data_IF_706499571925
#
_entry.id   IF_706499571925
#
_cell.length_a   1.000
_cell.length_b   1.000
_cell.length_c   1.000
_cell.angle_alpha   90.00
_cell.angle_beta   90.00
_cell.angle_gamma   90.00
#
_symmetry.space_group_name_H-M   'P 1'
#
loop_
_entity.id
_entity.type
_entity.pdbx_description
1 polymer ?
#
# COMPACT_ATOMS: atom_id res chain seq x y z
N UNK A 1 20.06 14.49 -9.37
CA UNK A 1 19.19 13.96 -9.86
C UNK A 1 18.24 15.14 -10.49
N UNK A 2 17.81 14.81 -11.58
CA UNK A 2 16.64 16.37 -11.96
C UNK A 2 15.27 15.58 -11.42
N UNK A 3 14.44 16.40 -10.82
CA UNK A 3 13.45 16.50 -10.36
C UNK A 3 12.63 15.14 -10.86
N UNK A 4 12.54 14.85 -12.11
CA UNK A 4 11.84 14.50 -13.16
C UNK A 4 12.02 12.59 -13.04
N UNK A 5 13.04 12.66 -12.84
CA UNK A 5 13.98 11.16 -12.43
C UNK A 5 13.34 10.76 -11.18
N UNK A 6 13.36 11.86 -9.77
CA UNK A 6 12.66 11.37 -8.63
C UNK A 6 11.45 11.01 -8.78
N UNK A 7 10.38 11.63 -9.41
CA UNK A 7 9.42 11.62 -9.68
C UNK A 7 8.66 9.95 -10.18
N UNK A 8 9.78 9.64 -11.12
CA UNK A 8 9.47 8.43 -11.60
C UNK A 8 9.75 7.52 -11.18
N UNK A 9 10.58 7.67 -10.64
CA UNK A 9 11.16 6.51 -9.48
C UNK A 9 10.32 6.27 -8.30
N UNK A 10 9.69 7.48 -7.84
CA UNK A 10 8.37 7.08 -6.77
C UNK A 10 7.10 6.75 -7.16
N UNK A 11 7.17 6.65 -8.55
CA UNK A 11 5.43 6.58 -9.28
C UNK A 11 6.00 5.10 -9.38
N UNK A 12 7.02 4.69 -9.89
CA UNK A 12 7.57 3.07 -10.17
C UNK A 12 7.46 2.49 -8.99
N UNK A 13 7.78 3.23 -8.03
CA UNK A 13 8.07 2.17 -6.31
C UNK A 13 6.36 2.11 -5.65
N UNK A 14 5.54 3.25 -5.99
CA UNK A 14 4.31 3.08 -5.18
C UNK A 14 3.48 2.64 -6.09
N UNK A 15 3.37 2.24 -7.77
CA UNK A 15 2.88 1.50 -8.34
C UNK A 15 3.61 -0.48 -7.70
N UNK A 16 4.47 -0.64 -7.61
CA UNK A 16 4.80 -2.05 -7.26
C UNK A 16 4.63 -2.21 -5.71
N UNK A 17 4.17 -1.39 -4.80
CA UNK A 17 4.02 -1.71 -3.37
C UNK A 17 2.42 -1.60 -3.52
N UNK A 18 1.63 -0.92 -4.65
CA UNK A 18 0.41 -1.35 -4.78
C UNK A 18 0.03 -2.57 -4.99
N UNK A 19 0.60 -3.14 -6.43
CA UNK A 19 0.24 -4.36 -6.72
C UNK A 19 0.56 -6.10 -6.06
N UNK A 20 1.89 -5.16 -5.27
CA UNK A 20 2.08 -6.43 -4.51
C UNK A 20 1.04 -6.51 -2.76
N UNK A 21 0.70 -5.33 -2.65
CA UNK A 21 -0.43 -5.26 -1.64
C UNK A 21 -1.71 -5.69 -1.83
N UNK A 22 -2.27 -5.63 -3.18
CA UNK A 22 -3.07 -6.58 -3.91
C UNK A 22 -3.28 -7.50 -3.76
N UNK A 23 -1.78 -8.51 -4.49
CA UNK A 23 -1.62 -9.60 -3.97
C UNK A 23 -1.76 -10.77 -3.07
N UNK A 24 -1.31 -9.32 -1.66
CA UNK A 24 -1.22 -10.21 -0.38
C UNK A 24 -3.09 -10.39 0.38
N UNK A 25 -3.79 -9.34 -0.37
CA UNK A 25 -5.03 -9.77 0.26
C UNK A 25 -6.09 -10.59 -0.87
N UNK A 26 -5.46 -10.43 -1.57
CA UNK A 26 -6.43 -11.46 -2.54
C UNK A 26 -6.16 -13.21 -2.27
N UNK A 27 -4.58 -13.22 -1.71
CA UNK A 27 -4.31 -14.52 -1.61
C UNK A 27 -4.69 -15.06 -0.05
N UNK A 28 -4.95 -14.51 0.56
CA UNK A 28 -5.26 -13.98 2.15
C UNK A 28 -6.80 -14.61 1.93
N UNK A 29 -7.67 -13.96 1.04
CA UNK A 29 -9.02 -14.04 0.84
C UNK A 29 -9.46 -15.66 0.18
N UNK A 30 -8.33 -16.24 -0.94
CA UNK A 30 -8.78 -17.25 -1.39
C UNK A 30 -8.82 -18.50 -0.50
N UNK A 31 -7.37 -18.16 0.64
CA UNK A 31 -6.80 -19.15 1.11
C UNK A 31 -7.99 -18.98 2.68
N UNK A 32 -8.74 -18.12 2.74
CA UNK A 32 -9.59 -17.59 4.16
C UNK A 32 -8.93 -17.71 5.33
N UNK A 33 -7.58 -16.98 4.83
CA UNK A 33 -6.97 -16.73 6.43
C UNK A 33 -6.51 -15.04 6.31
N UNK A 34 -6.10 -14.68 7.60
CA UNK A 34 -6.03 -13.52 8.28
C UNK A 34 -4.17 -13.04 7.82
N UNK A 35 -3.95 -11.91 7.81
CA UNK A 35 -3.09 -10.91 7.39
C UNK A 35 -2.59 -10.57 8.52
N UNK A 36 -1.14 -11.32 8.85
CA UNK A 36 -0.42 -10.55 10.25
C UNK A 36 0.09 -9.16 9.54
N UNK A 37 -0.32 -8.12 10.35
CA UNK A 37 0.78 -6.84 10.44
C UNK A 37 1.08 -6.02 11.36
N UNK A 38 2.27 -5.87 11.48
CA UNK A 38 2.83 -5.12 12.42
C UNK A 38 3.30 -3.71 12.84
N UNK A 39 2.40 -3.59 14.15
CA UNK A 39 2.22 -1.71 14.17
C UNK A 39 3.33 -1.91 15.44
N UNK A 40 4.26 -0.91 15.56
CA UNK A 40 5.00 -0.64 17.10
C UNK A 40 5.51 -2.20 17.29
N UNK A 41 5.68 -2.97 16.59
CA UNK A 41 6.82 -3.88 17.32
C UNK A 41 5.47 -5.13 17.90
N UNK A 42 4.41 -5.05 17.43
CA UNK A 42 3.22 -6.04 17.76
C UNK A 42 2.54 -6.07 16.41
N UNK A 43 2.32 -8.01 16.41
CA UNK A 43 1.40 -8.31 15.32
C UNK A 43 0.38 -8.23 15.72
N UNK A 44 -0.48 -8.09 14.76
CA UNK A 44 -2.53 -7.83 14.88
C UNK A 44 -2.77 -8.63 13.34
N UNK A 45 -3.59 -9.65 14.35
CA UNK A 45 -4.43 -10.04 12.85
C UNK A 45 -5.40 -9.56 12.28
N UNK A 46 -5.29 -9.19 11.00
CA UNK A 46 -6.71 -8.04 10.32
C UNK A 46 -7.17 -9.02 8.96
N UNK A 47 -8.56 -8.85 9.10
CA UNK A 47 -9.18 -9.27 7.59
C UNK A 47 -8.86 -8.81 6.26
N UNK A 48 -8.41 -9.62 5.64
CA UNK A 48 -8.18 -9.46 3.74
C UNK A 48 -9.03 -8.16 3.49
N UNK A 49 -8.75 -6.81 3.25
CA UNK A 49 -9.49 -6.09 2.46
C UNK A 49 -10.20 -6.29 0.80
N UNK A 50 -11.11 -5.97 0.35
CA UNK A 50 -11.70 -6.17 -0.67
C UNK A 50 -10.53 -5.30 -1.79
N UNK A 51 -10.84 -5.59 -3.51
CA UNK A 51 -9.89 -4.63 -4.17
C UNK A 51 -10.36 -3.57 -4.30
N UNK A 52 -11.47 -3.46 -3.86
CA UNK A 52 -11.98 -1.80 -3.99
C UNK A 52 -11.25 -1.20 -2.60
N UNK A 53 -11.77 -1.83 -1.09
CA UNK A 53 -10.93 -0.52 0.24
C UNK A 53 -9.22 -0.85 -0.38
N UNK A 54 -9.25 -1.98 -0.66
CA UNK A 54 -7.09 -1.43 -0.94
C UNK A 54 -7.35 -0.45 -1.83
N UNK A 55 -7.70 -0.41 -3.00
CA UNK A 55 -7.66 1.09 -3.67
C UNK A 55 -8.06 2.49 -2.78
N UNK A 56 -8.91 2.19 -2.31
CA UNK A 56 -9.72 3.72 -1.45
C UNK A 56 -8.33 4.13 0.05
N UNK A 57 -8.10 2.43 0.11
CA UNK A 57 -6.99 3.13 1.01
C UNK A 57 -5.66 3.61 0.59
N UNK A 58 -5.22 2.88 -0.07
CA UNK A 58 -4.24 3.37 -1.00
C UNK A 58 -3.96 5.00 -1.72
N UNK A 59 -5.33 4.93 -1.96
CA UNK A 59 -5.69 6.36 -2.84
C UNK A 59 -5.35 7.43 -1.55
N UNK A 60 -6.02 7.37 -0.04
CA UNK A 60 -6.00 8.86 0.89
C UNK A 60 -4.82 8.38 1.25
N UNK A 61 -3.62 7.62 1.26
CA UNK A 61 -2.05 7.45 1.20
C UNK A 61 -1.72 8.31 0.40
N UNK A 62 -1.94 8.30 -0.97
CA UNK A 62 -1.28 9.50 -1.76
C UNK A 62 -1.60 10.50 -1.78
N UNK A 63 -3.23 11.27 -1.21
CA UNK A 63 -3.16 12.13 -1.03
C UNK A 63 -2.42 12.93 0.06
N UNK A 64 -2.19 11.89 1.42
CA UNK A 64 -1.65 12.94 2.55
C UNK A 64 -0.21 12.14 1.99
N UNK A 65 0.25 11.67 1.52
CA UNK A 65 2.14 11.83 1.17
C UNK A 65 2.20 13.05 0.11
N UNK A 66 1.36 13.45 -0.93
CA UNK A 66 1.41 14.51 -1.47
C UNK A 66 1.66 15.58 -0.98
N UNK A 67 1.30 15.44 0.14
CA UNK A 67 1.51 17.20 1.53
C UNK A 67 3.18 16.68 1.93
N UNK A 68 3.25 15.34 2.40
CA UNK A 68 4.60 15.57 2.79
C UNK A 68 5.94 15.92 2.24
N UNK A 69 5.99 15.56 0.70
CA UNK A 69 7.48 16.08 -0.39
C UNK A 69 7.03 17.61 -0.46
N UNK A 70 5.71 18.13 0.02
CA UNK A 70 5.99 19.68 -0.35
C UNK A 70 6.33 20.52 0.65
N UNK A 71 6.65 19.98 1.86
CA UNK A 71 7.17 20.70 2.71
C UNK A 71 8.51 20.71 3.26
#
# INVERSE_FOLDING_TARGET
METEDVDRIINIAVKACYDATLAVHRAARVYGTLLIIERDGVPEGVSPLSDKEVRERLNSLKGDSMLMINM
#
